data_IF_813933026116
#
_entry.id   IF_813933026116
#
_cell.length_a   1.000
_cell.length_b   1.000
_cell.length_c   1.000
_cell.angle_alpha   90.00
_cell.angle_beta   90.00
_cell.angle_gamma   90.00
#
_symmetry.space_group_name_H-M   'P 1'
#
loop_
_entity.id
_entity.type
_entity.pdbx_description
1 polymer ?
#
# COMPACT_ATOMS: atom_id res chain seq x y z
N UNK A 1 -20.35 -23.67 62.40
CA UNK A 1 -19.51 -23.02 61.60
C UNK A 1 -19.04 -23.64 60.68
N UNK A 2 -18.61 -24.82 61.23
CA UNK A 2 -17.08 -25.59 59.89
C UNK A 2 -17.80 -25.75 58.61
N UNK A 3 -18.99 -26.14 58.81
CA UNK A 3 -19.70 -26.59 57.81
C UNK A 3 -20.08 -25.48 56.67
N UNK A 4 -20.03 -23.93 57.26
CA UNK A 4 -20.14 -22.83 55.97
C UNK A 4 -18.69 -21.91 55.69
N UNK A 5 -17.83 -23.14 55.89
CA UNK A 5 -16.37 -22.69 55.41
C UNK A 5 -15.90 -23.57 54.31
N UNK A 6 -16.18 -25.08 54.10
CA UNK A 6 -16.24 -26.01 53.27
C UNK A 6 -16.80 -25.47 52.02
N UNK A 7 -17.87 -24.78 52.17
CA UNK A 7 -18.64 -24.42 50.57
C UNK A 7 -18.42 -23.20 50.02
N UNK A 8 -17.07 -22.68 51.03
CA UNK A 8 -16.38 -21.76 50.06
C UNK A 8 -15.05 -22.35 48.97
N UNK A 9 -14.66 -23.42 49.94
CA UNK A 9 -13.51 -24.09 49.20
C UNK A 9 -14.20 -25.42 48.03
N UNK A 10 -15.38 -25.54 48.15
CA UNK A 10 -16.05 -26.57 47.21
C UNK A 10 -15.92 -26.23 45.83
N UNK A 11 -15.55 -24.94 45.41
CA UNK A 11 -15.40 -24.69 44.39
C UNK A 11 -14.59 -25.09 43.26
N UNK A 12 -14.72 -25.93 42.83
CA UNK A 12 -13.40 -26.89 42.37
C UNK A 12 -12.48 -25.87 41.01
N UNK A 13 -11.41 -25.95 40.39
CA UNK A 13 -10.68 -24.99 39.80
C UNK A 13 -11.27 -25.15 38.81
N UNK A 14 -11.71 -26.14 38.02
CA UNK A 14 -12.59 -26.47 36.63
C UNK A 14 -13.99 -25.68 37.12
N UNK A 15 -14.28 -25.36 37.12
CA UNK A 15 -15.65 -24.66 37.43
C UNK A 15 -15.31 -22.91 37.79
N UNK A 16 -14.16 -22.70 38.70
CA UNK A 16 -13.77 -21.44 38.07
C UNK A 16 -13.41 -21.04 37.32
N UNK A 17 -12.65 -21.95 36.42
CA UNK A 17 -12.06 -21.76 35.32
C UNK A 17 -12.84 -21.34 34.35
N UNK A 18 -14.09 -22.46 34.29
CA UNK A 18 -15.67 -22.61 33.21
C UNK A 18 -16.36 -21.41 33.18
N UNK A 19 -16.32 -20.36 34.54
CA UNK A 19 -16.76 -19.07 34.82
C UNK A 19 -15.98 -18.15 34.51
N UNK A 20 -15.12 -18.10 34.62
CA UNK A 20 -13.55 -16.83 34.17
C UNK A 20 -13.75 -16.95 32.58
N UNK A 21 -13.73 -18.09 31.68
CA UNK A 21 -14.19 -18.47 30.53
C UNK A 21 -15.10 -17.85 30.22
N UNK A 22 -16.15 -17.98 30.46
CA UNK A 22 -18.03 -17.43 30.19
C UNK A 22 -17.70 -16.26 29.91
N UNK A 23 -17.18 -15.87 31.02
CA UNK A 23 -17.45 -14.18 31.72
C UNK A 23 -16.18 -13.58 30.17
N UNK A 24 -15.27 -13.85 29.83
CA UNK A 24 -14.25 -13.46 28.85
C UNK A 24 -14.96 -13.55 27.86
N UNK A 25 -15.65 -14.76 27.61
CA UNK A 25 -16.17 -14.63 25.77
C UNK A 25 -17.41 -14.07 26.04
N UNK A 26 -18.44 -13.47 26.86
CA UNK A 26 -19.43 -12.66 27.09
C UNK A 26 -18.91 -11.09 26.66
N UNK A 27 -17.58 -10.86 27.29
CA UNK A 27 -17.03 -9.40 27.18
C UNK A 27 -16.54 -9.43 25.55
N UNK A 28 -15.44 -10.77 25.15
CA UNK A 28 -15.28 -10.45 23.68
C UNK A 28 -16.20 -10.09 22.79
N UNK A 29 -17.42 -10.99 23.15
CA UNK A 29 -18.94 -10.40 22.05
C UNK A 29 -19.27 -9.00 22.01
N UNK A 30 -19.17 -8.78 22.93
CA UNK A 30 -19.76 -6.84 23.40
C UNK A 30 -19.00 -6.11 22.65
N UNK A 31 -17.40 -6.31 23.14
CA UNK A 31 -16.31 -5.40 22.71
C UNK A 31 -16.06 -5.42 21.15
N UNK A 32 -16.17 -6.96 20.43
CA UNK A 32 -16.20 -7.21 18.80
C UNK A 32 -17.24 -6.51 18.29
N UNK A 33 -18.77 -6.20 18.70
CA UNK A 33 -19.02 -5.66 18.02
C UNK A 33 -19.30 -3.99 18.48
N UNK A 34 -18.46 -3.49 19.25
CA UNK A 34 -18.37 -2.08 19.57
C UNK A 34 -16.90 -1.72 18.52
N UNK A 35 -16.33 -2.91 18.11
CA UNK A 35 -14.79 -2.57 17.57
C UNK A 35 -15.14 -3.03 15.66
N UNK A 36 -16.11 -3.61 15.52
CA UNK A 36 -16.78 -3.79 14.44
C UNK A 36 -17.24 -2.21 14.10
N UNK A 37 -18.50 -1.91 14.59
CA UNK A 37 -18.78 -0.52 14.79
C UNK A 37 -18.30 0.71 14.72
N UNK A 38 -16.77 0.59 15.26
CA UNK A 38 -15.62 1.92 14.94
C UNK A 38 -14.54 1.62 13.75
N UNK A 39 -14.58 0.10 13.58
CA UNK A 39 -13.76 0.52 12.28
C UNK A 39 -14.94 0.30 10.99
N UNK A 40 -16.30 0.05 11.06
CA UNK A 40 -16.80 0.08 10.36
C UNK A 40 -17.48 2.42 9.39
N UNK A 41 -16.69 3.25 10.89
CA UNK A 41 -17.05 4.20 11.29
C UNK A 41 -15.71 4.85 10.44
N UNK A 42 -14.57 4.02 10.43
CA UNK A 42 -13.43 4.59 9.96
C UNK A 42 -13.23 3.98 8.53
N UNK A 43 -13.65 2.59 8.08
CA UNK A 43 -13.70 2.82 6.67
C UNK A 43 -14.36 3.77 5.76
N UNK A 44 -15.71 3.98 5.57
CA UNK A 44 -16.02 5.41 5.33
C UNK A 44 -15.61 6.54 5.85
N UNK A 45 -14.69 6.75 6.92
CA UNK A 45 -13.98 8.06 6.72
C UNK A 45 -12.50 7.77 5.66
N UNK A 46 -12.08 6.96 6.09
CA UNK A 46 -10.78 6.74 4.42
C UNK A 46 -11.63 6.79 2.84
N UNK A 47 -12.91 5.97 2.77
CA UNK A 47 -13.73 5.99 1.59
C UNK A 47 -13.66 7.75 1.35
N UNK A 48 -14.15 7.74 2.18
CA UNK A 48 -14.58 9.72 1.89
C UNK A 48 -13.30 10.35 1.96
N UNK A 49 -12.33 10.12 2.38
CA UNK A 49 -10.89 10.73 1.96
C UNK A 49 -10.51 10.39 0.62
N UNK A 50 -10.37 9.21 0.60
CA UNK A 50 -9.71 8.89 -0.89
C UNK A 50 -10.56 9.27 -1.80
N UNK A 51 -12.10 9.53 -1.77
CA UNK A 51 -12.90 10.35 -3.35
C UNK A 51 -12.05 11.68 -3.21
N UNK A 52 -11.97 12.21 -1.80
CA UNK A 52 -11.87 13.74 -1.90
C UNK A 52 -9.95 14.26 -2.45
N UNK A 53 -9.36 13.18 -2.29
CA UNK A 53 -8.04 13.20 -2.38
C UNK A 53 -7.95 12.39 -4.24
N UNK A 54 -8.49 12.11 -4.41
CA UNK A 54 -8.47 12.04 -6.46
C UNK A 54 -9.13 13.07 -7.15
N UNK A 55 -10.48 13.68 -6.37
CA UNK A 55 -10.67 14.92 -6.66
C UNK A 55 -9.81 15.84 -6.83
N UNK A 56 -9.25 16.04 -5.84
CA UNK A 56 -8.33 17.36 -5.37
C UNK A 56 -6.53 17.33 -6.31
N UNK A 57 -5.97 15.82 -6.30
CA UNK A 57 -4.96 15.93 -6.87
C UNK A 57 -4.66 16.12 -8.44
N UNK A 58 -3.58 16.58 -8.27
CA UNK A 58 -3.12 17.58 -9.72
C UNK A 58 -1.93 16.42 -10.82
N UNK A 59 -1.62 15.45 -10.00
CA UNK A 59 -1.07 14.22 -10.40
C UNK A 59 0.71 14.65 -11.02
N UNK A 60 1.31 15.56 -10.25
CA UNK A 60 2.39 15.77 -10.40
C UNK A 60 3.80 15.68 -9.31
N UNK A 61 4.36 14.43 -9.55
CA UNK A 61 5.49 14.49 -8.85
C UNK A 61 5.82 15.53 -7.64
N UNK A 62 5.90 14.86 -6.38
CA UNK A 62 6.21 15.63 -5.13
C UNK A 62 8.00 16.47 -5.23
N UNK A 63 8.82 15.51 -5.84
CA UNK A 63 9.82 16.13 -6.00
C UNK A 63 10.70 15.21 -7.35
N UNK A 64 11.43 15.37 -7.63
CA UNK A 64 12.03 14.72 -8.93
C UNK A 64 12.91 13.80 -8.57
N UNK A 65 13.17 13.50 -7.16
CA UNK A 65 13.27 11.96 -6.11
C UNK A 65 12.04 11.18 -5.97
N UNK A 66 11.27 12.01 -5.44
CA UNK A 66 9.77 11.38 -5.01
C UNK A 66 8.53 11.67 -5.97
N UNK A 67 8.42 10.25 -7.26
CA UNK A 67 8.37 10.35 -8.47
C UNK A 67 6.55 9.53 -8.01
N UNK A 68 6.01 10.28 -7.39
CA UNK A 68 4.67 10.12 -6.77
C UNK A 68 4.11 11.28 -6.25
N UNK A 69 2.35 10.98 -6.27
CA UNK A 69 1.76 11.97 -6.27
C UNK A 69 1.49 12.66 -4.81
N UNK A 70 1.32 13.49 -4.30
CA UNK A 70 0.95 13.60 -2.80
C UNK A 70 0.03 13.12 -1.93
N UNK A 71 -1.16 12.48 -2.58
CA UNK A 71 -2.41 12.15 -2.32
C UNK A 71 -1.63 10.49 -1.98
N UNK A 72 -0.73 9.98 -2.13
CA UNK A 72 -0.38 8.43 -1.85
C UNK A 72 0.36 8.54 -0.64
N UNK A 73 1.31 9.77 -0.50
CA UNK A 73 1.55 9.97 1.00
C UNK A 73 0.96 10.20 1.80
N UNK A 74 -0.31 10.82 2.00
CA UNK A 74 -1.49 11.00 2.85
C UNK A 74 -2.58 9.84 3.02
N UNK A 75 -2.21 9.18 2.18
CA UNK A 75 -2.82 8.02 2.09
C UNK A 75 -2.51 6.84 2.56
N UNK A 76 -1.16 6.59 2.45
CA UNK A 76 -0.51 5.49 3.81
C UNK A 76 -0.57 6.67 5.18
N UNK A 77 -0.42 7.80 5.43
CA UNK A 77 -0.58 8.41 6.97
C UNK A 77 -2.18 7.60 7.48
N UNK A 78 -3.14 8.01 6.77
CA UNK A 78 -4.46 7.81 7.20
C UNK A 78 -4.58 6.74 7.85
N UNK A 79 -3.90 5.60 6.96
CA UNK A 79 -3.62 4.06 6.84
C UNK A 79 -3.32 3.18 8.22
N UNK A 80 -2.08 4.04 8.25
CA UNK A 80 -0.88 4.18 9.38
C UNK A 80 -1.70 4.36 10.84
N UNK A 81 -2.25 6.07 10.93
CA UNK A 81 -2.48 6.61 11.54
C UNK A 81 -4.47 5.97 12.58
N UNK A 82 -5.45 4.88 11.41
CA UNK A 82 -6.01 3.99 11.69
C UNK A 82 -5.81 2.69 12.33
N UNK A 83 -4.32 2.01 11.69
CA UNK A 83 -3.96 0.73 12.48
C UNK A 83 -3.46 1.15 14.31
N UNK A 84 -2.57 2.52 14.01
CA UNK A 84 -2.21 3.11 15.21
C UNK A 84 -3.56 3.22 16.25
N UNK A 85 -4.39 3.70 16.34
CA UNK A 85 -5.65 3.76 16.85
C UNK A 85 -6.21 2.55 16.93
N UNK A 86 -6.45 1.29 16.40
CA UNK A 86 -7.04 0.53 15.99
C UNK A 86 -6.11 -0.52 17.00
N UNK A 87 -4.61 -0.43 17.43
CA UNK A 87 -4.16 -0.59 17.96
C UNK A 87 -3.91 -0.70 19.71
N UNK A 88 -4.40 0.80 19.59
CA UNK A 88 -4.41 1.49 21.27
C UNK A 88 -5.63 0.95 22.33
N UNK A 89 -6.76 0.18 21.05
CA UNK A 89 -7.91 0.51 21.76
C UNK A 89 -8.24 -0.77 23.00
N UNK A 90 -6.78 -1.02 23.57
CA UNK A 90 -6.82 -1.83 24.41
C UNK A 90 -7.67 -2.84 25.39
N UNK A 91 -8.72 -3.23 24.10
CA UNK A 91 -9.65 -3.97 24.12
C UNK A 91 -9.73 -5.77 23.94
N UNK A 92 -9.76 -7.08 24.82
CA UNK A 92 -10.12 -7.94 24.55
C UNK A 92 -10.82 -8.33 22.60
N UNK A 93 -10.10 -8.53 21.77
CA UNK A 93 -10.99 -8.35 20.55
C UNK A 93 -10.75 -10.22 19.79
N UNK A 94 -11.44 -10.95 19.10
CA UNK A 94 -11.08 -12.06 18.09
C UNK A 94 -10.12 -11.54 16.90
N UNK A 95 -9.64 -12.78 15.86
CA UNK A 95 -8.84 -12.18 14.78
C UNK A 95 -9.67 -11.71 14.02
N UNK A 96 -11.06 -11.79 13.98
CA UNK A 96 -11.99 -11.73 12.75
C UNK A 96 -11.94 -10.23 12.77
N UNK A 97 -12.12 -9.45 14.32
CA UNK A 97 -12.51 -7.65 13.91
C UNK A 97 -11.18 -6.79 13.36
N UNK A 98 -9.99 -7.72 13.39
CA UNK A 98 -8.57 -7.37 13.01
C UNK A 98 -8.86 -7.88 11.10
N UNK A 99 -9.12 -8.80 10.78
CA UNK A 99 -9.21 -9.01 9.44
C UNK A 99 -10.29 -8.33 8.80
N UNK A 100 -11.43 -7.77 9.32
CA UNK A 100 -12.47 -7.01 9.15
C UNK A 100 -11.19 -5.25 8.23
N UNK A 101 -10.52 -4.75 9.97
CA UNK A 101 -10.10 -3.78 9.50
C UNK A 101 -9.43 -3.78 8.17
N UNK A 102 -8.47 -4.80 8.23
CA UNK A 102 -7.72 -4.76 6.56
C UNK A 102 -8.38 -5.47 5.35
N UNK A 103 -9.18 -5.90 5.47
CA UNK A 103 -10.28 -6.30 4.05
C UNK A 103 -10.91 -4.64 4.22
N UNK A 104 -11.17 -3.86 4.66
CA UNK A 104 -11.96 -2.93 4.34
C UNK A 104 -10.71 -2.25 4.42
N UNK A 105 -9.83 -1.63 4.56
CA UNK A 105 -8.08 -1.14 4.25
C UNK A 105 -8.40 -1.00 2.77
N UNK A 106 -7.86 -2.80 2.52
CA UNK A 106 -7.69 -3.30 0.99
C UNK A 106 -8.30 -2.77 0.38
N UNK A 107 -9.67 -2.78 0.37
CA UNK A 107 -11.04 -2.93 -0.93
C UNK A 107 -10.59 -0.68 -0.92
N UNK A 108 -10.70 -0.12 0.08
CA UNK A 108 -10.22 1.38 -0.12
C UNK A 108 -9.27 1.51 -0.87
N UNK A 109 -7.67 0.98 -0.95
CA UNK A 109 -6.43 1.03 -1.83
C UNK A 109 -6.84 0.40 -3.20
N UNK A 110 -7.84 -0.43 -3.24
CA UNK A 110 -8.28 -1.10 -3.99
C UNK A 110 -8.90 -0.05 -5.50
N UNK A 111 -9.70 0.55 -4.54
CA UNK A 111 -10.92 1.73 -5.05
C UNK A 111 -9.83 2.89 -5.47
N UNK A 112 -9.18 3.17 -5.23
CA UNK A 112 -8.06 4.37 -5.46
C UNK A 112 -7.38 4.15 -6.62
N UNK A 113 -6.91 2.42 -6.64
CA UNK A 113 -5.93 1.96 -7.74
C UNK A 113 -6.73 2.23 -9.11
N UNK A 114 -7.76 1.67 -9.03
CA UNK A 114 -8.76 1.29 -10.28
C UNK A 114 -9.27 2.56 -10.97
N UNK A 115 -9.72 3.77 -9.62
CA UNK A 115 -9.44 5.42 -10.77
C UNK A 115 -8.25 5.69 -11.22
N UNK A 116 -7.56 5.25 -10.68
CA UNK A 116 -5.87 6.26 -11.13
C UNK A 116 -6.01 5.45 -12.47
N UNK A 117 -6.14 4.20 -12.60
CA UNK A 117 -6.15 3.35 -14.22
C UNK A 117 -7.19 3.89 -14.95
N UNK A 118 -8.11 4.21 -14.16
CA UNK A 118 -8.90 4.64 -15.51
C UNK A 118 -8.53 6.40 -15.84
N UNK A 119 -7.90 6.53 -15.11
CA UNK A 119 -6.99 8.24 -15.04
C UNK A 119 -5.85 8.12 -16.31
N UNK A 120 -5.50 7.23 -16.02
CA UNK A 120 -4.23 6.56 -17.07
C UNK A 120 -4.83 6.74 -18.22
N UNK A 121 -3.58 6.61 -19.18
CA UNK A 121 -3.94 7.47 -21.06
C UNK A 121 -3.90 5.87 -21.46
N UNK A 122 -4.34 5.20 -22.11
CA UNK A 122 -4.28 4.22 -22.91
C UNK A 122 -3.06 3.62 -22.92
N UNK A 123 -2.96 2.89 -22.92
CA UNK A 123 -1.43 1.68 -23.19
C UNK A 123 -1.03 1.74 -24.34
N UNK A 124 -1.48 2.04 -25.20
CA UNK A 124 -1.18 2.46 -26.74
C UNK A 124 -0.51 3.90 -27.00
N UNK A 125 -1.17 4.37 -26.38
CA UNK A 125 -0.65 6.49 -26.32
C UNK A 125 0.46 6.65 -25.55
N UNK A 126 0.89 5.15 -24.29
CA UNK A 126 2.19 5.94 -23.25
C UNK A 126 3.11 4.65 -24.14
N UNK A 127 3.13 3.83 -24.70
CA UNK A 127 3.98 3.41 -25.50
C UNK A 127 4.76 3.72 -26.74
N UNK A 128 5.58 4.42 -27.33
CA UNK A 128 6.10 5.29 -28.31
C UNK A 128 6.07 4.21 -29.28
N UNK A 129 5.77 3.83 -30.32
CA UNK A 129 5.55 3.21 -31.45
C UNK A 129 6.97 2.71 -31.66
N UNK A 130 7.51 1.30 -31.81
CA UNK A 130 8.62 0.80 -32.61
C UNK A 130 9.35 1.82 -33.46
N UNK A 131 10.64 2.24 -33.49
CA UNK A 131 11.59 3.48 -34.07
C UNK A 131 11.26 2.88 -34.94
N UNK A 132 11.07 2.82 -36.46
CA UNK A 132 11.21 1.97 -37.73
C UNK A 132 13.22 2.39 -37.65
N UNK A 133 13.14 1.19 -37.96
CA UNK A 133 14.94 0.44 -38.00
C UNK A 133 15.04 1.69 -39.06
N UNK A 134 15.94 2.46 -38.72
CA UNK A 134 16.99 3.49 -39.65
C UNK A 134 17.46 2.64 -39.73
N UNK A 135 17.89 1.83 -40.54
CA UNK A 135 18.91 0.73 -41.25
C UNK A 135 19.89 2.06 -41.07
N UNK A 136 20.94 1.77 -40.25
CA UNK A 136 22.42 2.24 -40.81
C UNK A 136 22.87 0.75 -40.97
N UNK A 137 23.00 1.14 -42.69
CA UNK A 137 23.35 0.30 -43.86
C UNK A 137 25.19 0.78 -43.50
N UNK A 138 25.76 -0.17 -42.79
CA UNK A 138 27.03 -0.42 -42.61
C UNK A 138 27.82 0.24 -43.96
N UNK A 139 26.88 -0.48 -44.96
CA UNK A 139 27.16 -0.12 -46.55
C UNK A 139 27.56 1.60 -47.32
N UNK A 140 26.28 2.20 -46.58
CA UNK A 140 26.11 3.45 -47.29
C UNK A 140 27.43 4.74 -46.13
N UNK A 141 27.51 4.19 -44.69
CA UNK A 141 28.53 4.77 -44.56
C UNK A 141 29.86 4.80 -44.60
N UNK A 142 30.60 3.79 -44.88
CA UNK A 142 31.92 3.61 -45.49
C UNK A 142 32.24 4.18 -46.41
N UNK A 143 31.23 4.65 -47.64
CA UNK A 143 31.83 5.79 -48.60
C UNK A 143 31.94 6.96 -48.28
N UNK A 144 31.59 7.61 -46.95
CA UNK A 144 31.32 9.02 -46.76
C UNK A 144 33.09 8.88 -46.32
N UNK A 145 34.17 8.06 -45.78
CA UNK A 145 35.41 7.84 -45.19
C UNK A 145 36.40 7.90 -46.07
N UNK A 146 36.25 7.25 -47.50
CA UNK A 146 37.21 6.80 -48.36
C UNK A 146 37.81 7.86 -49.34
N UNK A 147 37.10 9.15 -49.39
CA UNK A 147 37.57 10.18 -50.01
C UNK A 147 38.40 11.29 -49.39
N UNK A 148 39.38 11.34 -48.26
CA UNK A 148 40.13 11.47 -48.00
C UNK A 148 41.34 10.69 -47.66
N UNK A 149 42.05 10.18 -48.88
CA UNK A 149 43.70 10.21 -48.48
C UNK A 149 43.99 11.04 -48.85
N UNK A 150 44.29 12.09 -47.57
CA UNK A 150 45.23 12.74 -47.35
C UNK A 150 46.83 11.84 -47.56
N UNK A 151 47.28 12.65 -48.72
CA UNK A 151 48.54 12.65 -49.36
C UNK A 151 49.37 13.69 -48.10
N UNK A 152 50.14 13.19 -47.11
CA UNK A 152 50.80 13.08 -46.39
C UNK A 152 52.28 12.78 -46.62
N UNK A 153 53.04 13.54 -47.58
CA UNK A 153 54.32 13.05 -48.09
C UNK A 153 55.18 13.05 -46.58
N UNK A 154 55.55 12.21 -46.05
CA UNK A 154 56.87 12.12 -44.94
C UNK A 154 58.33 12.48 -45.40
N UNK A 155 58.32 13.68 -44.98
CA UNK A 155 60.09 14.00 -45.04
C UNK A 155 60.24 12.86 -44.21
N UNK A 156 61.61 12.46 -44.86
CA UNK A 156 62.63 11.94 -43.88
C UNK A 156 63.95 12.99 -43.70
N UNK A 157 63.77 13.77 -42.70
CA UNK A 157 64.81 14.13 -42.66
C UNK A 157 66.27 13.31 -42.26
N UNK A 158 67.21 13.26 -42.81
CA UNK A 158 68.88 13.41 -42.06
C UNK A 158 69.05 12.69 -41.31
N UNK A 159 69.15 11.02 -40.70
CA UNK A 159 70.96 10.89 -40.61
C UNK A 159 71.06 9.67 -40.82
#
# INVERSE_FOLDING_TARGET
>A
MRVQMEISEAMDARTRLGLLNAMVGEIETVSGTLVLRWVNSQLARILNWVDRAIQQERWVPVSPQQRHGSSFVDDYRIVEETVDQFSALEIPMRPGELGSLFCGIDNACQVYAKTILEKIANKVDIVPPVPILTRYSRESGIKAFVKKELKVTRCLEVC
#
